data_IF_407581268826
#
_entry.id   IF_407581268826
#
_cell.length_a   1.000
_cell.length_b   1.000
_cell.length_c   1.000
_cell.angle_alpha   90.00
_cell.angle_beta   90.00
_cell.angle_gamma   90.00
#
_symmetry.space_group_name_H-M   'P 1'
#
loop_
_entity.id
_entity.type
_entity.pdbx_description
1 polymer ?
#
# COMPACT_ATOMS: atom_id res chain seq x y z
N UNK A 1 -16.40 23.97 -1.34
CA UNK A 1 -15.48 23.18 -0.76
C UNK A 1 -14.85 23.45 0.66
N UNK A 2 -14.51 22.37 1.15
CA UNK A 2 -13.94 22.61 2.69
C UNK A 2 -11.88 22.54 2.69
N UNK A 3 -11.46 22.92 3.51
CA UNK A 3 -10.33 23.05 3.69
C UNK A 3 -9.96 21.36 3.73
N UNK A 4 -10.20 20.31 4.15
CA UNK A 4 -10.50 19.10 4.57
C UNK A 4 -10.32 18.34 2.86
N UNK A 5 -11.37 18.78 2.32
CA UNK A 5 -11.31 18.20 0.60
C UNK A 5 -11.10 18.58 -0.40
N UNK A 6 -10.43 20.02 0.13
CA UNK A 6 -8.69 20.27 -0.63
C UNK A 6 -7.71 19.30 -0.40
N UNK A 7 -7.41 19.26 0.62
CA UNK A 7 -6.59 18.22 0.86
C UNK A 7 -6.39 16.80 0.64
N UNK A 8 -7.76 16.19 1.16
CA UNK A 8 -8.27 14.70 0.47
C UNK A 8 -7.76 15.03 -1.11
N UNK A 9 -8.37 15.65 -2.03
CA UNK A 9 -8.27 15.71 -3.31
C UNK A 9 -6.91 15.57 -4.16
N UNK A 10 -6.23 16.74 -3.09
CA UNK A 10 -4.68 16.88 -3.24
C UNK A 10 -3.94 15.73 -3.03
N UNK A 11 -3.77 14.82 -2.21
CA UNK A 11 -4.30 13.43 -1.62
C UNK A 11 -4.08 12.56 -2.58
N UNK A 12 -5.21 12.41 -3.41
CA UNK A 12 -5.89 11.32 -4.11
C UNK A 12 -4.82 11.87 -5.16
N UNK A 13 -4.47 12.99 -5.77
CA UNK A 13 -3.81 13.49 -7.52
C UNK A 13 -2.43 13.28 -7.05
N UNK A 14 -1.73 13.62 -5.70
CA UNK A 14 -0.83 12.97 -5.71
C UNK A 14 -0.12 10.91 -5.81
N UNK A 15 -1.18 10.48 -4.91
CA UNK A 15 -1.09 9.01 -5.02
C UNK A 15 -1.72 8.04 -6.29
N UNK A 16 -2.04 8.98 -6.79
CA UNK A 16 -2.26 8.60 -8.45
C UNK A 16 -0.75 8.63 -9.08
N UNK A 17 -0.60 9.95 -9.57
CA UNK A 17 0.50 10.30 -9.68
C UNK A 17 1.77 9.18 -9.67
N UNK A 18 1.89 9.54 -8.18
CA UNK A 18 3.12 8.43 -7.95
C UNK A 18 2.44 6.82 -8.27
N UNK A 19 1.37 6.55 -8.21
CA UNK A 19 0.79 4.98 -8.73
C UNK A 19 0.86 4.69 -10.35
N UNK A 20 0.81 5.57 -10.86
CA UNK A 20 1.13 5.67 -12.23
C UNK A 20 2.59 5.39 -13.16
N UNK A 21 3.61 6.08 -11.94
CA UNK A 21 5.27 5.97 -12.01
C UNK A 21 5.21 5.07 -11.66
N UNK A 22 5.14 4.13 -10.62
CA UNK A 22 5.44 2.84 -9.79
C UNK A 22 4.50 1.94 -10.74
N UNK A 23 3.69 1.92 -11.44
CA UNK A 23 3.13 0.99 -12.61
C UNK A 23 3.88 1.09 -13.95
N UNK A 24 4.60 1.87 -14.32
CA UNK A 24 5.71 2.29 -15.36
C UNK A 24 6.66 1.68 -15.26
N UNK A 25 6.85 1.24 -13.55
CA UNK A 25 9.02 0.73 -13.63
C UNK A 25 8.29 -0.56 -13.47
N UNK A 26 7.40 -0.86 -12.78
CA UNK A 26 6.92 -2.67 -12.67
C UNK A 26 6.81 -2.54 -14.18
N UNK A 27 6.13 -2.46 -15.02
CA UNK A 27 6.43 -2.99 -16.45
C UNK A 27 7.73 -2.85 -17.36
N UNK A 28 8.80 -2.37 -16.90
CA UNK A 28 10.04 -1.89 -17.09
C UNK A 28 10.33 -3.23 -16.54
N UNK A 29 10.56 -3.48 -15.26
CA UNK A 29 11.06 -4.92 -14.69
C UNK A 29 10.28 -5.93 -15.01
N UNK A 30 8.81 -6.17 -15.25
CA UNK A 30 8.48 -7.40 -15.60
C UNK A 30 8.60 -7.52 -17.44
N UNK A 31 8.85 -6.67 -18.35
CA UNK A 31 9.50 -6.69 -19.49
C UNK A 31 11.11 -7.14 -19.32
N UNK A 32 11.86 -6.81 -18.15
CA UNK A 32 13.02 -7.27 -18.47
C UNK A 32 13.27 -8.25 -18.19
N UNK A 33 12.52 -9.34 -16.93
CA UNK A 33 12.03 -10.25 -16.70
C UNK A 33 11.90 -11.92 -17.51
N UNK A 34 10.91 -11.00 -17.91
CA UNK A 34 10.23 -11.52 -19.56
C UNK A 34 11.69 -12.08 -20.55
N UNK A 35 11.92 -11.32 -20.75
CA UNK A 35 13.36 -11.36 -21.61
C UNK A 35 14.47 -11.96 -21.07
N UNK A 36 14.72 -12.07 -19.83
CA UNK A 36 15.70 -13.13 -19.42
C UNK A 36 15.01 -14.66 -19.82
N UNK A 37 13.77 -14.62 -19.49
CA UNK A 37 13.25 -16.53 -19.45
C UNK A 37 12.75 -16.49 -21.10
N UNK A 38 12.92 -15.55 -21.39
CA UNK A 38 12.26 -15.72 -23.39
C UNK A 38 13.63 -16.57 -23.79
N UNK A 39 14.86 -15.65 -23.29
CA UNK A 39 16.50 -16.41 -23.60
C UNK A 39 16.83 -17.58 -22.37
N UNK A 40 16.55 -17.94 -21.80
CA UNK A 40 16.74 -19.24 -21.02
C UNK A 40 15.66 -20.41 -21.79
N UNK A 41 14.89 -19.69 -22.19
CA UNK A 41 14.12 -20.97 -23.67
C UNK A 41 14.61 -21.42 -24.24
N UNK A 42 14.75 -19.95 -24.81
CA UNK A 42 15.94 -21.10 -26.31
C UNK A 42 17.37 -20.97 -25.95
N UNK A 43 17.96 -21.15 -25.04
CA UNK A 43 19.12 -21.95 -24.90
C UNK A 43 19.08 -23.24 -24.27
N UNK A 44 19.44 -23.90 -25.10
CA UNK A 44 19.86 -25.34 -25.30
C UNK A 44 20.92 -26.02 -24.24
N UNK A 45 20.26 -26.24 -22.66
CA UNK A 45 20.71 -26.11 -21.72
C UNK A 45 21.23 -27.15 -21.95
N UNK A 46 22.74 -28.18 -22.08
CA UNK A 46 22.88 -29.33 -21.86
C UNK A 46 23.00 -29.43 -20.30
N UNK A 47 22.34 -30.99 -19.70
CA UNK A 47 21.94 -30.56 -18.54
C UNK A 47 23.45 -31.29 -17.53
N UNK A 48 24.78 -31.65 -18.18
CA UNK A 48 25.63 -31.50 -17.56
C UNK A 48 26.83 -30.51 -17.52
N UNK A 49 26.03 -29.01 -18.38
CA UNK A 49 26.07 -27.62 -17.38
C UNK A 49 25.48 -27.07 -16.52
N UNK A 50 24.13 -28.06 -15.85
CA UNK A 50 23.70 -27.43 -15.02
C UNK A 50 23.92 -28.13 -13.45
N UNK A 51 24.83 -29.53 -13.76
CA UNK A 51 25.57 -29.95 -12.18
C UNK A 51 26.31 -29.22 -12.09
N UNK A 52 26.50 -28.14 -12.58
CA UNK A 52 28.42 -27.79 -12.12
C UNK A 52 29.85 -28.40 -12.28
N UNK A 53 29.46 -29.33 -12.84
CA UNK A 53 30.56 -30.39 -13.05
C UNK A 53 30.93 -30.45 -14.07
N UNK A 54 31.93 -29.50 -14.83
CA UNK A 54 32.43 -29.62 -16.26
C UNK A 54 33.82 -30.40 -15.78
N UNK A 55 33.88 -30.89 -17.16
CA UNK A 55 35.34 -32.04 -17.00
C UNK A 55 36.52 -31.36 -16.86
N UNK A 56 36.27 -29.92 -17.00
CA UNK A 56 37.49 -28.74 -16.44
C UNK A 56 36.82 -27.84 -16.16
N UNK A 57 37.52 -27.17 -14.94
CA UNK A 57 37.20 -25.85 -14.21
C UNK A 57 37.82 -24.80 -15.34
N UNK A 58 37.09 -23.55 -15.71
CA UNK A 58 37.14 -22.64 -16.23
C UNK A 58 36.59 -21.31 -15.40
N UNK A 59 37.61 -20.89 -14.93
CA UNK A 59 37.12 -19.61 -14.27
C UNK A 59 36.61 -18.33 -14.63
N UNK A 60 37.12 -18.19 -15.74
CA UNK A 60 36.53 -16.81 -17.15
C UNK A 60 34.94 -17.37 -17.06
N UNK A 61 34.62 -18.58 -17.28
CA UNK A 61 33.46 -18.92 -17.90
C UNK A 61 32.25 -19.29 -16.65
N UNK A 62 32.70 -19.60 -15.69
CA UNK A 62 31.76 -19.51 -14.27
C UNK A 62 31.66 -18.00 -13.76
N UNK A 63 32.89 -17.36 -13.88
CA UNK A 63 32.30 -15.82 -13.21
C UNK A 63 31.48 -15.45 -14.26
N UNK A 64 31.38 -15.51 -15.41
CA UNK A 64 30.10 -15.00 -16.57
C UNK A 64 28.96 -15.54 -15.60
N UNK A 65 28.67 -16.53 -15.91
CA UNK A 65 27.63 -17.57 -15.23
C UNK A 65 27.09 -16.78 -13.76
N UNK A 66 27.89 -16.83 -12.99
CA UNK A 66 27.37 -16.30 -11.62
C UNK A 66 27.23 -14.80 -11.55
N UNK A 67 28.20 -14.04 -12.49
CA UNK A 67 27.73 -12.58 -12.63
C UNK A 67 26.20 -12.16 -13.66
N UNK A 68 25.89 -13.37 -14.25
CA UNK A 68 24.62 -13.40 -15.02
C UNK A 68 23.40 -13.84 -14.09
N UNK A 69 23.50 -15.23 -12.90
CA UNK A 69 22.51 -15.42 -12.07
C UNK A 69 22.28 -14.13 -10.96
N UNK A 70 23.55 -13.64 -10.66
CA UNK A 70 23.37 -12.46 -9.89
C UNK A 70 22.89 -11.18 -9.88
N UNK A 71 22.67 -11.04 -11.51
CA UNK A 71 21.69 -10.01 -12.18
C UNK A 71 20.30 -10.11 -12.50
N UNK A 72 20.29 -11.80 -12.58
CA UNK A 72 18.73 -11.92 -13.27
C UNK A 72 17.89 -12.29 -11.17
N UNK A 73 18.80 -12.46 -10.39
CA UNK A 73 18.44 -12.34 -9.25
C UNK A 73 17.88 -11.07 -8.84
N UNK A 74 19.16 -10.05 -9.24
CA UNK A 74 18.55 -8.50 -8.95
C UNK A 74 17.18 -7.92 -9.83
N UNK A 75 16.86 -8.29 -10.93
CA UNK A 75 15.77 -8.33 -11.28
C UNK A 75 14.59 -8.77 -10.94
N UNK A 76 14.94 -9.99 -10.87
CA UNK A 76 13.60 -10.62 -9.98
C UNK A 76 13.09 -10.09 -8.51
N UNK A 77 14.13 -9.60 -7.75
CA UNK A 77 13.79 -8.92 -6.69
C UNK A 77 13.38 -7.90 -6.56
N UNK A 78 13.60 -6.92 -7.99
CA UNK A 78 13.55 -6.10 -7.85
C UNK A 78 12.05 -5.73 -8.65
N UNK A 79 11.65 -6.76 -9.40
CA UNK A 79 10.24 -6.35 -9.67
C UNK A 79 8.97 -7.04 -8.67
N UNK A 80 9.59 -7.82 -7.88
CA UNK A 80 8.77 -8.76 -6.58
C UNK A 80 8.66 -7.64 -5.96
N UNK A 81 9.66 -5.97 -5.59
CA UNK A 81 9.23 -5.32 -4.56
C UNK A 81 8.56 -3.97 -5.49
N UNK A 82 8.63 -3.71 -7.17
CA UNK A 82 8.17 -2.54 -7.37
C UNK A 82 6.27 -3.27 -7.42
N UNK A 83 6.11 -4.71 -7.31
CA UNK A 83 4.79 -5.06 -7.66
C UNK A 83 3.83 -4.92 -5.79
N UNK A 84 4.62 -5.42 -4.92
CA UNK A 84 4.97 -5.00 -3.13
C UNK A 84 4.10 -3.03 -3.17
N UNK A 85 5.22 -2.30 -4.12
CA UNK A 85 4.69 -0.67 -3.61
C UNK A 85 3.89 -0.23 -4.70
N UNK A 86 3.69 -0.77 -5.82
CA UNK A 86 1.93 -0.97 -6.64
C UNK A 86 1.07 -1.00 -5.95
N UNK A 87 0.85 -2.15 -5.42
CA UNK A 87 -0.05 -2.99 -4.58
C UNK A 87 -0.44 -1.76 -2.77
N UNK A 88 0.70 -1.06 -2.32
CA UNK A 88 1.08 -0.56 -1.33
C UNK A 88 0.26 0.74 -1.67
N UNK A 89 0.30 1.09 -3.04
CA UNK A 89 -0.23 2.13 -3.23
C UNK A 89 -1.56 2.25 -3.92
N UNK A 90 -2.38 1.33 -4.60
CA UNK A 90 -3.28 1.17 -4.78
C UNK A 90 -4.24 0.52 -3.41
N UNK A 91 -3.91 0.22 -2.46
CA UNK A 91 -4.41 0.55 -1.35
C UNK A 91 -4.57 1.67 -0.27
N UNK A 92 -3.45 2.21 -0.65
CA UNK A 92 -3.39 3.39 0.21
C UNK A 92 -4.18 4.80 -0.87
N UNK A 93 -4.57 4.85 -2.81
CA UNK A 93 -5.88 5.30 -3.19
C UNK A 93 -6.65 4.98 -2.59
N UNK A 94 -7.71 3.88 -2.51
CA UNK A 94 -8.71 3.52 -2.22
C UNK A 94 -9.08 3.56 -0.80
N UNK A 95 -8.09 3.54 0.10
CA UNK A 95 -8.70 4.30 1.23
C UNK A 95 -8.78 5.92 1.25
N UNK A 96 -7.87 6.82 0.54
CA UNK A 96 -8.07 8.12 -0.03
C UNK A 96 -9.44 8.07 -0.21
N UNK A 97 -9.56 7.90 -1.80
CA UNK A 97 -10.55 7.79 -2.34
C UNK A 97 -11.95 8.27 -1.54
N UNK A 98 -12.03 6.57 -0.69
CA UNK A 98 -13.19 6.53 0.15
C UNK A 98 -13.18 7.51 1.38
N UNK A 99 -12.11 7.97 2.12
CA UNK A 99 -11.85 9.14 3.02
C UNK A 99 -12.44 10.36 2.55
N UNK A 100 -11.92 10.83 0.97
CA UNK A 100 -12.86 11.72 0.60
C UNK A 100 -14.12 11.67 -0.02
N UNK A 101 -15.07 10.78 -0.58
CA UNK A 101 -16.38 10.91 -0.44
C UNK A 101 -17.00 10.14 0.96
N UNK A 102 -16.23 9.97 2.11
CA UNK A 102 -16.99 9.50 3.14
C UNK A 102 -18.73 10.87 3.66
N UNK A 103 -19.75 10.01 3.99
CA UNK A 103 -20.30 11.07 4.82
C UNK A 103 -20.15 10.88 5.93
N UNK A 104 -19.64 12.46 6.23
CA UNK A 104 -19.91 13.15 7.47
C UNK A 104 -20.93 13.03 8.61
N UNK A 105 -21.24 12.83 9.66
CA UNK A 105 -22.26 12.40 10.60
C UNK A 105 -22.33 13.78 11.53
N UNK A 106 -23.36 14.04 10.94
CA UNK A 106 -24.01 15.63 11.50
C UNK A 106 -24.78 15.71 12.93
N UNK A 107 -24.70 16.59 13.98
CA UNK A 107 -25.10 16.49 15.12
C UNK A 107 -26.72 15.56 15.29
N UNK A 108 -27.25 15.89 14.00
CA UNK A 108 -28.51 15.57 14.39
C UNK A 108 -29.03 13.82 14.32
N UNK A 109 -27.68 13.11 13.29
CA UNK A 109 -27.55 12.03 13.62
C UNK A 109 -26.74 11.13 14.79
N UNK A 110 -25.61 12.27 15.44
CA UNK A 110 -25.47 11.75 17.04
C UNK A 110 -26.25 11.92 18.03
N UNK A 111 -27.59 12.34 17.80
CA UNK A 111 -28.57 12.53 18.62
C UNK A 111 -29.22 11.36 19.16
N UNK A 112 -28.69 11.60 20.48
CA UNK A 112 -28.92 9.90 21.29
C UNK A 112 -28.16 8.60 21.22
N UNK A 113 -27.01 8.48 20.21
CA UNK A 113 -25.98 7.71 20.44
C UNK A 113 -25.48 8.14 21.64
N UNK A 114 -25.22 6.47 22.17
CA UNK A 114 -24.62 5.81 23.51
C UNK A 114 -23.08 5.84 22.95
N UNK A 115 -22.60 5.25 22.16
CA UNK A 115 -21.46 4.56 21.82
C UNK A 115 -20.84 5.38 20.17
N UNK A 116 -19.51 6.13 19.92
CA UNK A 116 -19.36 6.30 18.68
C UNK A 116 -18.49 5.44 18.08
N UNK A 117 -17.82 5.87 17.29
CA UNK A 117 -16.59 4.59 16.42
C UNK A 117 -15.66 5.64 16.17
N UNK A 118 -14.42 5.79 16.38
CA UNK A 118 -13.39 6.49 15.62
C UNK A 118 -12.28 5.53 15.31
N UNK A 119 -11.01 5.62 14.92
CA UNK A 119 -10.10 4.93 14.53
C UNK A 119 -9.06 4.00 15.23
N UNK A 120 -9.43 4.59 16.61
CA UNK A 120 -9.09 3.42 17.74
C UNK A 120 -9.92 2.80 18.31
N UNK A 121 -11.19 2.89 18.06
CA UNK A 121 -12.54 1.50 18.50
C UNK A 121 -13.88 2.26 18.91
N UNK A 122 -14.41 1.65 19.65
CA UNK A 122 -15.36 2.30 20.19
C UNK A 122 -15.69 2.84 21.41
N UNK A 123 -16.29 4.11 21.33
CA UNK A 123 -15.98 4.78 22.96
C UNK A 123 -17.50 5.21 23.27
N UNK A 124 -17.46 5.21 24.57
CA UNK A 124 -19.29 5.64 25.10
C UNK A 124 -19.77 7.26 25.17
N UNK A 125 -20.20 7.59 24.74
CA UNK A 125 -20.41 8.98 24.38
C UNK A 125 -21.07 9.58 25.83
N UNK A 126 -20.71 10.43 26.37
CA UNK A 126 -20.41 11.33 27.69
C UNK A 126 -21.64 12.56 27.49
N UNK A 127 -21.26 13.23 26.37
CA UNK A 127 -22.18 14.34 25.98
C UNK A 127 -21.76 14.88 24.44
N UNK A 128 -22.88 15.44 23.87
CA UNK A 128 -22.89 16.10 22.70
C UNK A 128 -22.69 17.38 22.45
N UNK A 129 -21.54 18.35 22.43
CA UNK A 129 -21.76 19.50 22.07
C UNK A 129 -21.86 19.87 20.44
N UNK A 130 -21.69 21.30 20.37
CA UNK A 130 -22.00 21.86 19.11
C UNK A 130 -21.13 21.34 17.78
N UNK A 131 -20.02 20.83 17.90
CA UNK A 131 -18.93 20.29 16.46
C UNK A 131 -18.11 19.14 17.45
N UNK A 132 -18.04 18.64 18.75
CA UNK A 132 -17.56 17.54 19.01
C UNK A 132 -18.24 16.83 19.96
N UNK A 133 -18.00 15.53 20.38
CA UNK A 133 -18.59 14.35 20.91
C UNK A 133 -17.30 14.52 21.94
N UNK A 134 -18.01 14.42 23.25
CA UNK A 134 -17.27 14.22 24.35
C UNK A 134 -17.48 13.04 24.61
N UNK A 135 -16.21 11.81 25.06
CA UNK A 135 -16.44 10.61 25.19
C UNK A 135 -16.04 10.05 26.80
N UNK A 136 -16.12 8.87 26.90
CA UNK A 136 -15.66 8.53 28.94
C UNK A 136 -13.92 7.95 27.69
N UNK A 137 -13.60 7.68 28.55
CA UNK A 137 -11.96 7.65 28.86
C UNK A 137 -12.05 6.29 29.87
N UNK A 138 -11.19 5.37 29.80
CA UNK A 138 -10.82 4.71 31.17
C UNK A 138 -10.31 5.51 32.13
N UNK A 139 -9.65 6.95 32.18
CA UNK A 139 -9.42 7.05 33.43
C UNK A 139 -10.43 8.72 33.83
N UNK A 140 -10.10 9.55 34.35
CA UNK A 140 -10.64 10.30 35.38
C UNK A 140 -11.31 11.35 34.43
N UNK A 141 -10.81 11.46 33.06
CA UNK A 141 -10.94 12.85 32.18
C UNK A 141 -11.81 12.28 30.81
N UNK A 142 -12.65 12.93 30.48
CA UNK A 142 -13.25 12.88 29.25
C UNK A 142 -12.34 13.74 27.62
N UNK A 143 -12.56 13.04 26.75
CA UNK A 143 -11.84 13.34 25.67
C UNK A 143 -12.71 13.73 24.29
N UNK A 144 -12.48 14.65 23.78
CA UNK A 144 -13.04 15.22 22.28
C UNK A 144 -12.94 15.04 21.22
N UNK A 145 -14.04 14.19 20.77
CA UNK A 145 -14.02 13.95 19.69
C UNK A 145 -14.32 15.15 18.68
N UNK A 146 -13.61 15.25 17.51
CA UNK A 146 -14.79 16.32 16.59
C UNK A 146 -15.72 15.30 15.55
N UNK A 147 -16.94 15.73 14.92
CA UNK A 147 -17.76 15.00 14.40
C UNK A 147 -17.20 14.39 12.75
N UNK A 148 -15.95 15.18 12.66
CA UNK A 148 -15.07 14.80 11.24
C UNK A 148 -14.66 13.22 11.36
N UNK A 149 -14.41 12.93 12.53
CA UNK A 149 -13.43 11.73 13.20
C UNK A 149 -14.19 10.53 13.05
N UNK A 150 -15.64 11.13 13.78
CA UNK A 150 -16.82 9.82 13.82
C UNK A 150 -16.77 9.01 12.99
N UNK A 151 -16.99 8.29 12.59
CA UNK A 151 -16.96 7.03 11.34
C UNK A 151 -18.28 6.25 11.86
N UNK A 152 -18.68 5.90 12.85
CA UNK A 152 -20.00 5.28 12.81
C UNK A 152 -20.40 5.62 14.55
N UNK A 153 -21.84 5.71 14.79
CA UNK A 153 -23.02 5.92 15.61
C UNK A 153 -23.80 4.58 16.43
N UNK A 154 -23.91 4.28 17.35
CA UNK A 154 -24.76 3.32 18.18
C UNK A 154 -25.91 4.06 18.84
N UNK A 155 -27.17 3.75 19.18
CA UNK A 155 -28.16 4.10 20.19
C UNK A 155 -28.39 3.24 21.02
#
# INVERSE_FOLDING_TARGET
MTSRDDVNARKVERLTAQLMKERAHLALMTKANDAINARKATENTDPAQGSGIRRKPNAKADARRFNAYDREATISIAQVDAEKEVARLESALEAATAERFRVLLVRSDLLGARAIRDEFGWHAVVKLNAMTVSVKTPYSWTDKIPFDRVLEARK
#
